data_IF_067421362469
#
_entry.id   IF_067421362469
#
_cell.length_a   1.000
_cell.length_b   1.000
_cell.length_c   1.000
_cell.angle_alpha   90.00
_cell.angle_beta   90.00
_cell.angle_gamma   90.00
#
_symmetry.space_group_name_H-M   'P 1'
#
loop_
_entity.id
_entity.type
_entity.pdbx_description
1 polymer ?
#
# COMPACT_ATOMS: atom_id res chain seq x y z
N UNK A 1 -22.58 12.47 -1.56
CA UNK A 1 -22.08 10.89 -2.22
C UNK A 1 -21.72 9.84 -0.86
N UNK A 2 -21.46 10.04 0.09
CA UNK A 2 -21.16 8.97 1.75
C UNK A 2 -23.01 9.01 1.99
N UNK A 3 -23.75 9.84 1.92
CA UNK A 3 -24.94 9.51 2.51
C UNK A 3 -26.02 8.92 1.75
N UNK A 4 -25.20 8.13 1.06
CA UNK A 4 -26.31 7.26 0.33
C UNK A 4 -25.73 5.84 0.56
N UNK A 5 -25.02 5.65 1.44
CA UNK A 5 -24.45 4.54 2.65
C UNK A 5 -24.89 4.26 3.60
N UNK A 6 -25.30 2.85 4.23
CA UNK A 6 -26.11 2.55 5.03
C UNK A 6 -25.64 1.22 5.98
N UNK A 7 -25.16 1.24 6.88
CA UNK A 7 -25.05 0.34 7.90
C UNK A 7 -26.09 -0.64 8.10
N UNK A 8 -25.43 -1.98 7.73
CA UNK A 8 -25.67 -3.04 8.20
C UNK A 8 -25.33 -4.24 8.66
N UNK A 9 -25.04 -5.24 9.76
CA UNK A 9 -24.34 -5.83 9.98
C UNK A 9 -24.77 -7.11 9.92
N UNK A 10 -23.65 -8.09 9.48
CA UNK A 10 -23.81 -9.03 8.74
C UNK A 10 -24.79 -10.07 9.45
N UNK A 11 -25.19 -11.06 8.83
CA UNK A 11 -26.28 -11.93 9.59
C UNK A 11 -25.63 -13.07 10.44
N UNK A 12 -26.62 -12.83 11.63
CA UNK A 12 -26.03 -13.04 12.64
C UNK A 12 -24.51 -12.40 13.94
N UNK A 13 -24.52 -11.41 13.04
CA UNK A 13 -23.70 -9.98 14.20
C UNK A 13 -24.62 -8.94 14.90
N UNK A 14 -24.26 -9.08 15.89
CA UNK A 14 -25.21 -7.71 16.47
C UNK A 14 -24.65 -6.67 15.96
N UNK A 15 -25.10 -5.51 15.95
CA UNK A 15 -24.81 -4.01 15.35
C UNK A 15 -24.19 -3.01 15.83
N UNK A 16 -22.76 -2.98 15.57
CA UNK A 16 -21.71 -2.16 16.15
C UNK A 16 -22.38 -0.92 16.12
N UNK A 17 -22.22 0.00 17.43
CA UNK A 17 -22.69 1.30 17.19
C UNK A 17 -21.66 1.59 17.11
N UNK A 18 -21.50 3.38 16.67
CA UNK A 18 -20.31 3.87 16.39
C UNK A 18 -19.56 4.90 17.40
N UNK A 19 -18.25 4.25 17.71
CA UNK A 19 -17.31 4.44 18.85
C UNK A 19 -16.98 5.66 18.67
N UNK A 20 -17.03 6.52 19.52
CA UNK A 20 -15.85 7.68 19.24
C UNK A 20 -14.52 7.27 19.11
N UNK A 21 -13.44 6.83 20.23
CA UNK A 21 -12.55 6.56 20.17
C UNK A 21 -12.25 5.75 18.93
N UNK A 22 -12.65 4.91 18.17
CA UNK A 22 -12.31 4.21 17.00
C UNK A 22 -12.74 5.21 15.72
N UNK A 23 -13.48 6.23 16.28
CA UNK A 23 -13.92 7.41 14.64
C UNK A 23 -12.46 8.17 14.46
N UNK A 24 -12.25 8.79 15.93
CA UNK A 24 -10.86 9.03 16.80
C UNK A 24 -9.43 8.31 16.41
N UNK A 25 -9.30 7.49 16.14
CA UNK A 25 -8.43 6.74 15.41
C UNK A 25 -8.64 7.04 14.30
N UNK A 26 -9.39 6.87 13.74
CA UNK A 26 -9.45 7.33 12.02
C UNK A 26 -8.98 8.25 11.52
N UNK A 27 -9.75 9.46 12.42
CA UNK A 27 -9.28 10.68 11.98
C UNK A 27 -8.06 11.02 12.66
N UNK A 28 -7.18 10.14 13.43
CA UNK A 28 -5.70 10.82 13.79
C UNK A 28 -5.13 9.57 12.17
N UNK A 29 -5.73 8.91 12.17
CA UNK A 29 -4.65 8.16 10.59
C UNK A 29 -5.12 8.57 9.41
N UNK A 30 -6.16 9.58 8.95
CA UNK A 30 -6.62 10.50 8.08
C UNK A 30 -5.41 11.47 8.11
N UNK A 31 -5.01 12.01 9.46
CA UNK A 31 -4.13 13.07 9.77
C UNK A 31 -2.74 12.55 9.43
N UNK A 32 -2.37 11.88 10.02
CA UNK A 32 -0.75 10.92 9.88
C UNK A 32 -0.73 10.01 8.66
N UNK A 33 -1.46 9.52 8.37
CA UNK A 33 -1.17 8.44 7.41
C UNK A 33 -1.68 8.68 5.50
N UNK A 34 -2.90 9.47 6.00
CA UNK A 34 -3.48 9.99 4.11
C UNK A 34 -4.47 8.34 4.08
N UNK A 35 -5.76 8.85 3.87
CA UNK A 35 -6.90 7.66 3.58
C UNK A 35 -7.24 7.95 2.26
N UNK A 36 -6.35 7.40 1.15
CA UNK A 36 -6.96 7.68 -0.16
C UNK A 36 -8.06 6.93 -0.41
N UNK A 37 -9.46 7.13 -0.73
CA UNK A 37 -10.43 6.38 -1.08
C UNK A 37 -10.32 5.78 -2.03
N UNK A 38 -9.42 5.86 -3.30
CA UNK A 38 -9.29 4.56 -4.61
C UNK A 38 -8.61 3.46 -4.01
N UNK A 39 -7.80 3.72 -3.06
CA UNK A 39 -6.69 2.29 -2.81
C UNK A 39 -7.47 1.33 -2.42
N UNK A 40 -6.89 0.35 -2.55
CA UNK A 40 -8.27 -0.94 -2.43
C UNK A 40 -8.33 -1.54 -0.87
N UNK A 41 -7.12 -0.92 -0.04
CA UNK A 41 -7.38 -1.35 1.25
C UNK A 41 -8.54 -0.54 1.87
N UNK A 42 -9.14 0.31 0.95
CA UNK A 42 -9.78 1.76 1.52
C UNK A 42 -11.10 1.53 0.84
N UNK A 43 -11.51 0.94 0.09
CA UNK A 43 -12.53 0.70 -0.61
C UNK A 43 -13.55 0.33 0.50
N UNK A 44 -14.39 0.89 -0.19
CA UNK A 44 -16.00 0.27 0.87
C UNK A 44 -16.64 -0.82 -0.16
N UNK A 45 -17.10 -2.15 0.48
CA UNK A 45 -17.56 -3.24 0.35
C UNK A 45 -19.33 -2.65 -0.03
N UNK A 46 -19.91 -2.81 -1.12
CA UNK A 46 -21.80 -2.18 -0.46
C UNK A 46 -22.27 -3.15 -1.40
N UNK A 47 -23.49 -3.87 -0.94
CA UNK A 47 -24.48 -4.34 -1.65
C UNK A 47 -25.20 -3.31 -2.18
N UNK A 48 -25.98 -3.60 -3.61
CA UNK A 48 -26.51 -3.03 -4.40
C UNK A 48 -28.01 -4.26 -5.16
N UNK A 49 -29.10 -3.98 -5.03
CA UNK A 49 -30.01 -4.82 -5.68
C UNK A 49 -30.21 -4.20 -6.96
N UNK A 50 -30.47 -4.94 -8.10
CA UNK A 50 -30.75 -4.78 -9.46
C UNK A 50 -31.46 -3.72 -10.10
N UNK A 51 -33.11 -3.63 -9.41
CA UNK A 51 -33.64 -2.41 -9.87
C UNK A 51 -32.76 -1.58 -9.63
N UNK A 52 -32.16 -0.83 -8.90
CA UNK A 52 -31.56 0.46 -8.49
C UNK A 52 -29.77 0.15 -9.12
N UNK A 53 -29.30 -0.74 -9.26
CA UNK A 53 -28.63 -1.02 -10.37
C UNK A 53 -28.82 -0.15 -12.02
N UNK A 54 -29.79 -0.92 -12.14
CA UNK A 54 -30.61 -0.57 -13.46
C UNK A 54 -30.56 0.88 -13.45
N UNK A 55 -31.58 1.47 -12.24
CA UNK A 55 -31.63 3.12 -12.49
C UNK A 55 -31.10 3.61 -12.71
N UNK A 56 -29.53 3.03 -11.49
CA UNK A 56 -28.46 4.36 -11.50
C UNK A 56 -27.73 3.84 -12.83
N UNK A 57 -27.50 2.84 -13.37
CA UNK A 57 -26.80 2.82 -14.81
C UNK A 57 -27.35 3.74 -16.11
N UNK A 58 -28.95 3.68 -15.87
CA UNK A 58 -29.67 4.86 -16.88
C UNK A 58 -29.39 6.34 -16.79
N UNK A 59 -29.23 6.52 -15.62
CA UNK A 59 -28.77 7.76 -14.93
C UNK A 59 -27.75 8.20 -15.40
N UNK A 60 -26.43 7.06 -15.12
CA UNK A 60 -25.44 7.99 -15.28
C UNK A 60 -24.69 7.19 -16.91
N UNK A 61 -25.55 7.27 -17.81
CA UNK A 61 -25.30 6.51 -18.74
C UNK A 61 -23.92 5.55 -19.09
N UNK A 62 -23.66 4.74 -18.16
CA UNK A 62 -23.05 3.22 -17.97
C UNK A 62 -23.10 2.55 -18.38
N UNK A 63 -22.62 1.21 -18.91
CA UNK A 63 -23.04 0.11 -19.09
C UNK A 63 -22.34 -1.15 -17.77
N UNK A 64 -23.08 -2.31 -17.58
CA UNK A 64 -21.84 -2.80 -16.88
C UNK A 64 -20.62 -3.47 -16.95
N UNK A 65 -20.43 -3.51 -18.43
CA UNK A 65 -19.14 -3.72 -18.89
C UNK A 65 -17.64 -2.68 -18.40
N UNK A 66 -18.62 -1.06 -18.28
CA UNK A 66 -17.65 -0.01 -17.57
C UNK A 66 -17.43 0.13 -15.84
N UNK A 67 -18.62 -0.92 -15.20
CA UNK A 67 -18.08 -1.10 -14.07
C UNK A 67 -17.62 -2.41 -13.57
N UNK A 68 -16.98 -3.18 -14.31
CA UNK A 68 -16.22 -4.07 -14.50
C UNK A 68 -14.59 -3.75 -14.16
N UNK A 69 -14.58 -2.77 -15.44
CA UNK A 69 -13.00 -1.94 -15.55
C UNK A 69 -12.71 -1.63 -14.09
N UNK A 70 -11.69 -2.68 -13.69
CA UNK A 70 -10.89 -2.76 -12.64
C UNK A 70 -10.04 -1.88 -12.47
N UNK A 71 -9.88 -0.92 -13.94
CA UNK A 71 -8.42 0.45 -14.02
C UNK A 71 -9.23 1.80 -13.74
N UNK A 72 -10.70 2.04 -13.91
CA UNK A 72 -10.92 3.01 -14.51
C UNK A 72 -12.18 3.35 -13.36
N UNK A 73 -12.34 4.17 -11.84
CA UNK A 73 -13.29 4.23 -11.05
C UNK A 73 -14.51 5.15 -11.87
N UNK A 74 -15.40 4.84 -11.74
CA UNK A 74 -16.74 5.67 -12.66
C UNK A 74 -17.84 6.11 -11.60
N UNK A 75 -18.28 7.38 -11.75
CA UNK A 75 -19.28 7.94 -11.38
C UNK A 75 -20.17 7.60 -11.53
N UNK A 76 -21.14 6.42 -10.34
CA UNK A 76 -22.16 6.51 -10.59
C UNK A 76 -23.25 7.07 -9.76
N UNK A 77 -23.99 7.53 -10.39
CA UNK A 77 -25.47 8.34 -10.35
C UNK A 77 -26.07 7.64 -9.41
N UNK A 78 -26.42 7.56 -8.13
CA UNK A 78 -27.92 6.87 -7.91
C UNK A 78 -29.33 7.75 -7.46
N UNK A 79 -30.26 6.87 -8.08
CA UNK A 79 -31.35 7.64 -7.64
C UNK A 79 -31.80 8.62 -6.69
N UNK A 80 -32.44 9.62 -6.27
CA UNK A 80 -32.77 10.25 -5.43
C UNK A 80 -32.90 9.44 -4.11
N UNK A 81 -32.73 9.11 -2.91
CA UNK A 81 -33.20 8.49 -1.62
C UNK A 81 -32.54 6.70 -2.09
N UNK A 82 -31.94 6.62 -3.09
CA UNK A 82 -31.19 4.80 -2.90
C UNK A 82 -30.12 5.19 -2.18
N UNK A 83 -30.23 4.07 -0.85
CA UNK A 83 -29.23 3.66 0.01
C UNK A 83 -28.31 2.27 -0.18
N UNK A 84 -27.53 2.08 -0.58
CA UNK A 84 -26.23 0.81 -0.75
C UNK A 84 -26.14 0.36 0.98
N UNK A 85 -26.36 -1.11 0.43
CA UNK A 85 -25.95 -1.67 2.11
C UNK A 85 -23.99 -1.63 2.36
N UNK A 86 -23.86 -1.67 3.47
CA UNK A 86 -22.59 -1.74 3.67
C UNK A 86 -22.11 -2.57 4.81
N UNK A 87 -21.63 -3.56 4.98
CA UNK A 87 -20.83 -4.31 6.05
C UNK A 87 -19.76 -4.06 7.29
N UNK A 88 -18.99 -3.41 6.32
CA UNK A 88 -17.49 -3.11 7.07
C UNK A 88 -17.31 -1.90 6.85
N UNK A 89 -16.48 -0.91 7.47
CA UNK A 89 -16.01 0.42 7.18
C UNK A 89 -16.69 1.37 7.82
N UNK A 90 -17.32 1.38 8.74
CA UNK A 90 -18.40 2.24 9.31
C UNK A 90 -17.59 3.63 10.16
N UNK A 91 -16.92 2.82 11.16
CA UNK A 91 -16.13 3.75 11.57
C UNK A 91 -14.90 4.70 10.98
N UNK A 92 -14.73 4.38 9.59
CA UNK A 92 -13.66 4.78 8.75
C UNK A 92 -14.46 5.81 7.65
N UNK A 93 -15.94 5.66 7.21
CA UNK A 93 -16.75 6.74 6.74
C UNK A 93 -16.87 7.77 7.82
N UNK A 94 -17.22 7.36 8.98
CA UNK A 94 -17.45 8.38 9.94
C UNK A 94 -16.70 9.75 10.18
N UNK A 95 -15.12 9.02 10.58
CA UNK A 95 -14.31 9.64 9.94
C UNK A 95 -14.06 10.16 8.93
N UNK A 96 -13.94 9.79 7.48
CA UNK A 96 -14.18 10.63 6.52
C UNK A 96 -15.29 12.02 6.82
N UNK A 97 -16.23 11.23 6.32
CA UNK A 97 -16.98 12.33 6.81
C UNK A 97 -17.11 14.05 7.85
N UNK A 98 -15.89 13.71 8.77
CA UNK A 98 -15.24 14.26 9.55
C UNK A 98 -13.65 15.38 9.20
N UNK A 99 -12.97 14.33 8.08
CA UNK A 99 -11.67 15.00 7.78
C UNK A 99 -11.91 14.78 6.45
N UNK A 100 -12.58 15.73 5.60
CA UNK A 100 -12.69 16.27 4.05
C UNK A 100 -11.44 16.35 3.57
N UNK A 101 -10.52 15.61 2.90
CA UNK A 101 -9.30 16.45 2.27
C UNK A 101 -9.77 17.29 1.30
N UNK A 102 -9.41 18.43 1.05
CA UNK A 102 -9.44 19.76 0.26
C UNK A 102 -10.24 19.19 -1.12
N UNK A 103 -9.48 18.48 -1.88
CA UNK A 103 -9.41 17.67 -3.02
C UNK A 103 -10.39 16.09 -3.28
N UNK A 104 -10.64 15.61 -2.00
CA UNK A 104 -11.37 14.15 -2.24
C UNK A 104 -12.48 14.45 -1.64
N UNK A 105 -13.81 15.12 -2.12
CA UNK A 105 -14.89 14.83 -1.47
C UNK A 105 -15.73 13.51 -2.23
N UNK A 106 -15.42 12.32 -2.44
CA UNK A 106 -15.67 11.21 -3.02
C UNK A 106 -14.84 9.86 -2.22
N UNK A 107 -15.69 8.80 -2.00
CA UNK A 107 -15.14 7.40 -1.90
C UNK A 107 -15.51 6.38 -2.66
N UNK A 108 -14.63 5.66 -2.95
CA UNK A 108 -14.66 4.36 -4.08
C UNK A 108 -15.43 3.07 -3.37
N UNK A 109 -16.23 2.63 -4.01
CA UNK A 109 -17.07 2.02 -3.66
C UNK A 109 -17.13 0.13 -4.66
N UNK A 110 -16.97 -0.89 -4.43
CA UNK A 110 -17.08 -2.31 -5.05
C UNK A 110 -18.73 -2.27 -4.58
N UNK A 111 -19.22 -2.72 -5.87
CA UNK A 111 -20.34 -2.93 -5.98
C UNK A 111 -20.69 -4.14 -5.89
N UNK A 112 -21.89 -5.23 -5.04
CA UNK A 112 -22.41 -6.34 -5.11
C UNK A 112 -23.16 -6.66 -5.76
N UNK A 113 -24.18 -7.65 -6.24
CA UNK A 113 -25.42 -8.09 -6.29
C UNK A 113 -26.18 -8.89 -5.30
N UNK A 114 -27.01 -8.29 -4.68
CA UNK A 114 -27.91 -8.89 -3.69
C UNK A 114 -28.46 -10.08 -3.96
N UNK A 115 -28.38 -10.71 -5.90
CA UNK A 115 -29.66 -11.35 -6.15
C UNK A 115 -28.81 -12.91 -6.13
N UNK A 116 -27.28 -13.47 -6.15
CA UNK A 116 -26.94 -14.89 -6.25
C UNK A 116 -26.54 -15.29 -4.49
N UNK A 117 -27.95 -15.91 -4.46
CA UNK A 117 -27.95 -17.27 -3.11
C UNK A 117 -27.51 -18.72 -3.90
N UNK A 118 -25.84 -18.72 -3.47
CA UNK A 118 -25.48 -19.43 -3.07
C UNK A 118 -23.84 -19.61 -2.80
N UNK A 119 -24.37 -20.45 -0.98
CA UNK A 119 -22.89 -20.85 -0.27
C UNK A 119 -22.34 -19.55 0.31
N UNK A 120 -22.63 -19.63 1.67
CA UNK A 120 -21.19 -19.04 2.80
C UNK A 120 -20.84 -17.47 2.09
N UNK A 121 -21.70 -16.64 3.31
CA UNK A 121 -21.22 -15.06 2.96
C UNK A 121 -19.79 -14.88 3.41
N UNK A 122 -19.06 -15.91 3.78
CA UNK A 122 -17.68 -15.65 3.47
C UNK A 122 -16.80 -15.99 2.64
N UNK A 123 -16.98 -16.86 1.54
CA UNK A 123 -16.25 -17.43 0.44
C UNK A 123 -16.16 -16.37 -0.73
N UNK A 124 -17.41 -15.35 -0.82
CA UNK A 124 -17.39 -14.49 -1.76
C UNK A 124 -16.59 -13.78 -2.17
N UNK A 125 -15.76 -12.94 -1.00
CA UNK A 125 -14.85 -12.21 -0.96
C UNK A 125 -13.60 -11.84 -1.33
N UNK A 126 -13.31 -13.61 -1.73
CA UNK A 126 -11.57 -13.51 -2.69
C UNK A 126 -11.88 -13.14 -4.35
N UNK A 127 -11.67 -12.12 -4.67
CA UNK A 127 -10.94 -11.85 -5.54
C UNK A 127 -9.98 -10.37 -5.92
N UNK A 128 -8.78 -10.35 -6.28
CA UNK A 128 -8.09 -9.47 -6.63
C UNK A 128 -7.26 -8.83 -5.19
N UNK A 129 -7.54 -8.12 -4.35
CA UNK A 129 -7.19 -7.93 -3.03
C UNK A 129 -7.65 -8.66 -1.83
N UNK A 130 -6.63 -9.59 -1.35
CA UNK A 130 -6.27 -10.33 0.09
C UNK A 130 -7.87 -9.74 0.88
N UNK A 131 -8.70 -10.68 1.05
CA UNK A 131 -9.40 -10.02 2.53
C UNK A 131 -9.58 -10.41 3.44
N UNK A 132 -8.16 -11.04 3.90
CA UNK A 132 -7.66 -11.17 5.17
C UNK A 132 -7.73 -9.35 5.47
N UNK A 133 -7.48 -8.46 5.34
CA UNK A 133 -7.70 -6.94 5.88
C UNK A 133 -8.92 -6.14 5.91
N UNK A 134 -9.74 -6.56 4.90
CA UNK A 134 -11.03 -5.99 5.14
C UNK A 134 -12.33 -6.75 6.35
N UNK A 135 -12.01 -8.24 6.53
CA UNK A 135 -12.60 -8.79 7.66
C UNK A 135 -12.40 -8.42 8.85
N UNK A 136 -11.13 -7.71 9.32
CA UNK A 136 -10.71 -7.53 10.27
C UNK A 136 -11.84 -5.81 11.21
N UNK A 137 -13.03 -6.35 11.28
CA UNK A 137 -13.32 -5.26 12.53
C UNK A 137 -12.42 -5.23 13.83
N UNK A 138 -11.51 -4.30 13.56
CA UNK A 138 -11.04 -3.70 14.73
C UNK A 138 -10.65 -4.59 15.79
N UNK A 139 -10.35 -5.82 15.99
CA UNK A 139 -9.89 -6.80 16.92
C UNK A 139 -8.07 -7.28 16.75
N UNK A 140 -7.60 -7.37 15.47
CA UNK A 140 -6.80 -7.94 15.31
C UNK A 140 -6.24 -7.76 14.00
N UNK A 141 -5.09 -6.98 13.94
CA UNK A 141 -3.67 -7.11 13.41
C UNK A 141 -3.15 -6.33 12.02
N UNK A 142 -1.85 -6.04 11.69
CA UNK A 142 -0.55 -5.27 12.86
C UNK A 142 -0.32 -3.86 11.69
N UNK A 143 0.27 -3.39 12.01
CA UNK A 143 0.98 -2.56 11.07
C UNK A 143 2.00 -3.53 10.66
N UNK A 144 2.17 -3.36 9.46
CA UNK A 144 3.42 -3.70 7.99
C UNK A 144 4.68 -3.55 8.96
N UNK A 145 5.57 -4.51 9.12
CA UNK A 145 7.09 -4.22 9.71
C UNK A 145 7.35 -2.43 9.32
N UNK A 146 7.53 -2.48 8.09
CA UNK A 146 8.32 -1.71 7.08
C UNK A 146 7.62 -0.15 7.78
N UNK A 147 5.99 -0.15 7.78
CA UNK A 147 5.42 1.33 8.65
C UNK A 147 5.75 1.45 9.69
N UNK A 148 6.20 0.31 10.98
CA UNK A 148 6.33 0.66 12.32
C UNK A 148 7.90 1.33 12.15
N UNK A 149 8.55 0.50 11.54
CA UNK A 149 10.03 1.36 11.43
C UNK A 149 9.77 2.40 10.82
N UNK A 150 9.21 3.22 10.13
CA UNK A 150 9.29 4.39 9.78
C UNK A 150 9.01 4.76 10.65
N UNK A 151 7.99 5.05 11.40
CA UNK A 151 7.59 5.90 12.54
C UNK A 151 7.86 5.41 13.83
N UNK A 152 9.34 4.77 14.32
CA UNK A 152 9.89 4.42 15.72
C UNK A 152 10.22 5.62 16.17
N UNK A 153 10.77 6.75 15.78
CA UNK A 153 11.09 7.44 16.05
C UNK A 153 10.09 9.04 16.26
N UNK A 154 8.97 9.07 15.27
CA UNK A 154 7.58 10.14 15.25
C UNK A 154 7.04 9.78 16.25
N UNK A 155 6.52 8.81 16.84
CA UNK A 155 5.64 8.57 17.87
C UNK A 155 6.10 7.46 18.88
N UNK A 156 6.09 7.87 20.53
CA UNK A 156 6.91 6.77 21.35
C UNK A 156 5.49 5.23 21.09
N UNK A 157 4.61 5.31 20.94
CA UNK A 157 3.74 4.12 20.79
C UNK A 157 3.39 3.44 19.55
N UNK A 158 4.44 3.88 18.72
CA UNK A 158 4.87 2.76 17.40
C UNK A 158 5.91 1.81 18.16
N UNK A 159 6.57 2.26 18.88
CA UNK A 159 7.31 0.94 19.99
C UNK A 159 6.56 0.07 20.67
N UNK A 160 5.59 0.51 20.84
CA UNK A 160 4.82 -1.24 21.27
C UNK A 160 4.21 -1.71 20.49
N UNK A 161 3.75 -1.39 18.96
CA UNK A 161 3.76 -2.39 18.20
C UNK A 161 4.79 -3.01 17.47
N UNK A 162 6.26 -2.46 17.80
CA UNK A 162 7.63 -3.63 17.32
C UNK A 162 7.16 -4.65 18.35
N UNK A 163 6.47 -4.54 19.81
CA UNK A 163 7.06 -5.88 20.77
C UNK A 163 6.73 -6.97 20.16
N UNK A 164 7.91 -7.44 19.81
CA UNK A 164 8.43 -8.97 20.24
C UNK A 164 10.12 -8.44 20.51
N UNK A 165 10.20 -9.75 21.81
CA UNK A 165 11.44 -9.72 22.19
C UNK A 165 12.90 -9.84 21.61
N UNK A 166 12.75 -10.31 20.25
CA UNK A 166 13.80 -10.33 19.56
C UNK A 166 13.45 -9.39 18.45
N UNK A 167 12.42 -8.88 18.21
CA UNK A 167 12.44 -7.99 17.27
C UNK A 167 13.51 -6.76 17.89
N UNK A 168 13.00 -6.47 19.02
CA UNK A 168 13.42 -5.11 19.93
C UNK A 168 14.82 -5.69 20.24
N UNK A 169 15.47 -6.85 20.44
CA UNK A 169 16.82 -6.90 20.53
C UNK A 169 17.64 -6.39 19.63
N UNK A 170 17.19 -6.98 18.31
CA UNK A 170 17.75 -6.12 16.55
C UNK A 170 17.55 -5.18 16.49
N UNK A 171 16.46 -4.50 16.71
CA UNK A 171 16.26 -2.73 16.64
C UNK A 171 17.42 -2.53 17.47
N UNK A 172 17.39 -2.75 18.79
CA UNK A 172 18.61 -2.23 19.63
C UNK A 172 19.99 -2.51 18.93
N UNK A 173 20.27 -3.22 18.03
CA UNK A 173 21.40 -3.82 17.51
C UNK A 173 21.59 -2.67 16.21
N UNK A 174 20.56 -2.30 15.65
CA UNK A 174 20.62 -1.40 14.44
C UNK A 174 21.20 0.13 15.12
N UNK A 175 20.20 0.34 16.15
CA UNK A 175 20.50 1.31 16.67
C UNK A 175 22.05 2.12 17.65
N UNK A 176 22.63 0.59 17.76
CA UNK A 176 23.75 0.89 17.66
C UNK A 176 24.86 1.05 16.82
N UNK A 177 24.51 0.94 15.23
CA UNK A 177 25.28 0.35 14.54
C UNK A 177 24.46 2.11 13.64
N UNK A 178 24.75 3.72 14.11
CA UNK A 178 24.14 4.74 13.49
C UNK A 178 24.43 4.94 12.24
N UNK A 179 25.37 4.60 11.64
CA UNK A 179 25.49 4.49 9.98
C UNK A 179 24.46 4.02 9.38
N UNK A 180 24.17 2.71 9.72
CA UNK A 180 23.93 1.73 9.05
C UNK A 180 22.07 2.31 9.54
N UNK A 181 21.79 2.69 10.44
CA UNK A 181 20.79 2.80 11.12
C UNK A 181 19.83 4.28 10.33
N UNK A 182 20.90 5.37 10.05
CA UNK A 182 20.80 6.44 9.59
C UNK A 182 20.37 5.90 8.01
N UNK A 183 21.09 5.01 7.26
CA UNK A 183 21.22 4.52 6.06
C UNK A 183 19.12 3.89 5.65
N UNK A 184 19.16 3.36 6.52
CA UNK A 184 17.60 2.39 6.98
C UNK A 184 16.93 4.02 7.24
N UNK A 185 16.68 5.18 7.60
CA UNK A 185 16.07 6.04 8.33
C UNK A 185 15.92 7.05 6.81
N UNK A 186 17.06 7.45 6.01
CA UNK A 186 17.22 8.10 4.75
C UNK A 186 16.17 7.18 3.82
N UNK A 187 15.44 6.04 3.65
CA UNK A 187 14.78 5.36 2.80
C UNK A 187 12.89 5.96 3.33
N UNK A 188 12.78 6.20 4.75
CA UNK A 188 11.40 6.74 5.02
C UNK A 188 10.49 7.51 4.10
N UNK A 189 11.51 8.44 3.08
CA UNK A 189 9.90 9.17 2.41
C UNK A 189 9.73 7.98 1.13
N UNK A 190 10.21 7.01 1.39
CA UNK A 190 9.55 6.18 0.13
C UNK A 190 8.50 4.96 0.39
N UNK A 191 7.39 5.78 0.56
CA UNK A 191 6.54 5.15 1.52
C UNK A 191 6.21 2.92 0.81
N UNK A 192 6.39 3.32 -0.73
CA UNK A 192 6.32 1.91 -1.55
C UNK A 192 7.42 0.59 -0.96
N UNK A 193 8.36 1.06 -1.15
CA UNK A 193 9.91 0.55 -0.42
C UNK A 193 9.52 -0.53 0.62
N UNK A 194 8.89 0.22 1.74
CA UNK A 194 8.90 -0.69 3.14
C UNK A 194 7.68 -1.57 2.74
N UNK A 195 6.56 -1.53 2.21
CA UNK A 195 5.82 -2.85 2.05
C UNK A 195 6.53 -4.08 1.98
N UNK A 196 7.63 -4.52 1.72
CA UNK A 196 8.49 -5.49 1.41
C UNK A 196 9.43 -5.49 3.12
N UNK A 197 9.56 -4.82 3.91
CA UNK A 197 10.22 -4.75 4.67
C UNK A 197 9.99 -5.66 5.75
N UNK A 198 10.59 -6.54 6.26
CA UNK A 198 10.60 -7.74 7.41
C UNK A 198 10.96 -7.35 8.60
N UNK A 199 10.54 -6.89 10.14
CA UNK A 199 11.68 -7.27 10.79
C UNK A 199 12.60 -8.23 11.39
N UNK A 200 12.09 -9.67 11.15
CA UNK A 200 13.10 -10.63 11.00
C UNK A 200 14.27 -10.78 10.19
N UNK A 201 13.91 -9.86 9.17
CA UNK A 201 15.39 -9.42 8.58
C UNK A 201 16.44 -8.37 9.23
N UNK A 202 16.13 -7.93 9.86
CA UNK A 202 17.25 -7.38 11.70
C UNK A 202 18.12 -8.11 11.80
N UNK A 203 17.84 -9.19 12.40
CA UNK A 203 18.13 -10.57 12.60
C UNK A 203 19.54 -10.82 11.86
N UNK A 204 19.23 -10.93 10.67
CA UNK A 204 20.18 -11.07 9.59
C UNK A 204 21.47 -10.07 9.60
N UNK A 205 20.92 -8.65 9.31
CA UNK A 205 22.04 -8.01 9.07
C UNK A 205 22.68 -7.55 10.51
N UNK A 206 22.02 -7.87 11.69
CA UNK A 206 22.65 -7.87 12.59
C UNK A 206 23.88 -9.06 12.77
N UNK A 207 23.65 -9.85 12.36
CA UNK A 207 24.64 -10.98 11.87
C UNK A 207 25.68 -11.01 10.97
N UNK A 208 25.62 -11.08 9.77
CA UNK A 208 26.08 -10.54 9.14
C UNK A 208 27.60 -9.44 9.29
N UNK A 209 27.31 -8.65 10.32
CA UNK A 209 28.13 -7.46 10.28
C UNK A 209 29.48 -7.05 9.49
N UNK A 210 28.86 -6.82 7.84
CA UNK A 210 28.99 -5.75 6.72
C UNK A 210 28.15 -4.69 6.32
N UNK A 211 28.71 -3.98 7.32
CA UNK A 211 27.95 -2.64 7.37
C UNK A 211 27.98 -1.54 6.62
N UNK A 212 29.40 -1.73 6.17
CA UNK A 212 29.59 -1.07 5.05
C UNK A 212 29.17 -1.92 3.64
N UNK A 213 28.87 -2.46 3.11
CA UNK A 213 28.30 -3.24 2.56
C UNK A 213 26.88 -2.70 1.77
N UNK A 214 25.80 -2.81 3.52
CA UNK A 214 24.22 -2.74 3.37
C UNK A 214 24.57 -1.18 3.81
N UNK A 215 25.64 -0.18 3.83
CA UNK A 215 25.31 1.02 3.88
C UNK A 215 25.04 1.65 2.41
N UNK A 216 26.03 0.72 1.63
CA UNK A 216 26.37 1.26 0.64
C UNK A 216 25.00 0.58 -0.74
N UNK A 217 24.52 -0.42 -0.10
CA UNK A 217 23.20 -0.69 -0.72
C UNK A 217 22.11 0.12 -0.20
N UNK A 218 21.83 0.76 0.77
CA UNK A 218 20.69 1.49 1.31
C UNK A 218 20.98 2.81 0.42
N UNK A 219 22.01 3.10 0.50
CA UNK A 219 22.60 4.30 -0.57
C UNK A 219 22.07 4.46 -2.09
N UNK A 220 22.63 3.47 -2.42
CA UNK A 220 21.90 2.75 -3.77
C UNK A 220 20.52 2.84 -3.73
N UNK A 221 19.66 2.06 -3.33
CA UNK A 221 17.89 2.33 -3.41
C UNK A 221 18.00 4.14 -3.40
N UNK A 222 18.45 4.29 -2.44
CA UNK A 222 18.15 6.19 -2.26
C UNK A 222 18.04 6.93 -3.35
N UNK A 223 19.73 6.05 -3.90
CA UNK A 223 19.95 7.39 -4.96
C UNK A 223 19.17 7.09 -6.21
N UNK A 224 19.41 5.76 -6.62
CA UNK A 224 18.66 5.09 -7.84
C UNK A 224 16.96 5.54 -7.79
N UNK A 225 15.93 5.52 -6.60
CA UNK A 225 14.50 5.87 -6.36
C UNK A 225 14.70 7.25 -6.59
N UNK A 226 15.29 8.08 -5.95
CA UNK A 226 15.08 9.70 -6.22
C UNK A 226 15.51 9.89 -7.53
N UNK A 227 16.71 9.30 -8.29
CA UNK A 227 16.63 9.33 -9.85
C UNK A 227 16.05 9.11 -10.43
N UNK A 228 14.78 8.17 -10.41
CA UNK A 228 13.91 7.58 -11.09
C UNK A 228 12.68 8.58 -11.15
N UNK A 229 12.30 9.38 -9.95
CA UNK A 229 11.35 10.32 -9.37
C UNK A 229 12.10 11.73 -9.83
N UNK A 230 13.10 12.23 -9.80
CA UNK A 230 13.49 13.23 -10.15
C UNK A 230 13.41 14.32 -9.21
N UNK A 231 13.12 13.47 -8.01
CA UNK A 231 13.69 14.20 -6.75
C UNK A 231 11.82 14.83 -6.09
N UNK A 232 11.15 14.33 -6.95
CA UNK A 232 9.44 15.27 -6.93
C UNK A 232 8.84 14.48 -6.16
N UNK A 233 8.63 15.49 -4.16
CA UNK A 233 8.52 14.64 -3.28
C UNK A 233 7.22 14.48 -3.56
N UNK A 234 6.12 14.87 -4.18
CA UNK A 234 4.71 14.73 -4.17
C UNK A 234 4.95 12.59 -4.73
N UNK A 235 5.88 12.86 -5.98
CA UNK A 235 5.89 11.26 -6.54
C UNK A 235 6.46 10.39 -5.69
N UNK A 236 7.64 10.60 -4.82
CA UNK A 236 8.24 10.03 -3.48
C UNK A 236 7.44 9.88 -2.66
N UNK A 237 6.17 10.60 -2.24
CA UNK A 237 5.30 10.13 -1.02
C UNK A 237 4.40 9.19 -1.88
N UNK A 238 3.95 9.77 -3.05
CA UNK A 238 2.72 8.71 -4.11
C UNK A 238 3.13 7.46 -4.42
N UNK A 239 4.85 6.78 -4.08
CA UNK A 239 4.93 5.62 -4.76
C UNK A 239 4.35 4.61 -3.77
N UNK A 240 3.73 3.72 -4.81
CA UNK A 240 2.76 2.88 -4.30
C UNK A 240 3.67 1.50 -4.43
N UNK A 241 3.95 0.13 -3.60
CA UNK A 241 4.51 -0.70 -3.03
C UNK A 241 4.03 -1.10 -4.86
N UNK A 242 2.76 -1.65 -5.23
CA UNK A 242 2.79 -1.75 -7.18
C UNK A 242 3.83 -1.61 -7.52
N UNK A 243 3.79 -0.39 -7.99
CA UNK A 243 5.01 0.17 -9.45
C UNK A 243 6.42 -0.40 -8.59
N UNK A 244 6.87 -0.63 -7.04
CA UNK A 244 7.67 -0.23 -6.36
C UNK A 244 8.32 -1.97 -7.19
N UNK A 245 6.88 -3.27 -7.32
CA UNK A 245 7.22 -4.56 -7.54
C UNK A 245 7.92 -4.64 -9.21
N UNK A 246 6.83 -3.74 -10.12
CA UNK A 246 6.66 -3.44 -11.35
C UNK A 246 8.51 -3.43 -11.57
N UNK A 247 8.82 -2.85 -11.11
CA UNK A 247 9.98 -2.39 -11.35
C UNK A 247 11.84 -3.22 -10.76
N UNK A 248 11.20 -3.41 -9.35
CA UNK A 248 12.46 -4.03 -8.40
C UNK A 248 12.92 -5.09 -9.10
N UNK A 249 14.44 -5.01 -9.20
CA UNK A 249 15.48 -6.12 -10.22
C UNK A 249 15.39 -6.02 -11.30
N UNK A 250 14.78 -5.29 -11.96
CA UNK A 250 14.44 -5.17 -14.12
C UNK A 250 15.97 -4.26 -13.81
N UNK A 251 17.21 -4.87 -14.98
CA UNK A 251 17.81 -3.58 -15.25
C UNK A 251 17.67 -2.74 -16.96
N UNK A 252 16.74 -1.92 -17.37
CA UNK A 252 15.91 -1.37 -18.47
C UNK A 252 16.97 -1.02 -19.25
N UNK A 253 18.50 -0.25 -18.75
CA UNK A 253 19.07 0.44 -19.77
C UNK A 253 20.00 -0.83 -20.53
N UNK A 254 20.22 -1.99 -19.72
CA UNK A 254 21.05 -2.95 -20.53
C UNK A 254 20.27 -4.36 -20.94
N UNK A 255 18.93 -4.46 -20.63
CA UNK A 255 17.73 -5.48 -20.83
C UNK A 255 16.36 -5.05 -21.87
N UNK A 256 16.89 -5.03 -22.86
CA UNK A 256 15.44 -4.41 -23.83
C UNK A 256 13.93 -5.29 -23.19
N UNK A 257 14.22 -6.36 -22.53
CA UNK A 257 12.76 -7.13 -22.28
C UNK A 257 12.60 -6.09 -21.31
N UNK A 258 13.13 -6.30 -20.06
CA UNK A 258 13.39 -5.30 -18.99
C UNK A 258 12.30 -3.81 -19.22
N UNK A 259 13.61 -3.14 -20.46
CA UNK A 259 12.67 -1.57 -20.70
C UNK A 259 11.86 -1.81 -21.55
N UNK A 260 11.24 -2.96 -22.29
CA UNK A 260 9.87 -2.91 -22.79
C UNK A 260 9.23 -3.23 -21.71
N UNK A 261 9.25 -4.43 -20.65
CA UNK A 261 8.38 -4.26 -19.47
C UNK A 261 7.67 -3.10 -18.85
N UNK A 262 8.76 -2.26 -18.62
CA UNK A 262 8.88 -1.55 -17.62
C UNK A 262 7.77 -0.24 -18.74
N UNK A 263 8.37 0.08 -19.86
CA UNK A 263 7.52 0.87 -21.03
C UNK A 263 6.18 0.55 -20.95
N UNK A 264 5.61 -0.68 -21.23
CA UNK A 264 4.90 -1.01 -20.90
C UNK A 264 3.67 -0.79 -19.49
N UNK A 265 4.70 -0.68 -18.79
CA UNK A 265 3.81 -0.54 -17.57
C UNK A 265 3.38 0.83 -17.21
N UNK A 266 4.20 1.50 -17.36
CA UNK A 266 3.51 2.92 -17.53
C UNK A 266 3.13 3.52 -18.48
N UNK A 267 2.78 3.10 -19.97
CA UNK A 267 1.98 3.35 -20.71
C UNK A 267 0.91 2.85 -20.59
N UNK A 268 0.75 1.75 -19.94
CA UNK A 268 -0.79 1.03 -19.32
C UNK A 268 -1.57 1.78 -18.29
N UNK A 269 -0.59 2.68 -18.10
CA UNK A 269 -0.66 3.52 -16.13
C UNK A 269 -1.25 2.26 -15.10
N UNK A 270 -0.60 1.00 -14.82
CA UNK A 270 -0.14 0.02 -13.99
C UNK A 270 0.75 0.61 -13.10
N UNK A 271 1.81 1.01 -13.68
CA UNK A 271 2.70 1.96 -12.66
C UNK A 271 2.69 3.54 -12.69
N UNK A 272 2.66 3.94 -11.41
CA UNK A 272 2.55 5.25 -11.07
C UNK A 272 0.94 5.40 -11.27
N UNK A 273 0.06 4.99 -10.98
CA UNK A 273 -1.71 5.18 -11.20
C UNK A 273 -2.20 6.63 -10.67
N UNK A 274 -1.72 7.00 -10.09
CA UNK A 274 -2.00 8.39 -9.53
C UNK A 274 -1.07 9.82 -10.22
N UNK A 275 -0.21 8.82 -11.22
CA UNK A 275 -0.01 10.12 -12.29
C UNK A 275 -0.55 10.59 -13.23
N UNK A 276 -1.32 11.65 -13.20
CA UNK A 276 -2.14 11.74 -14.62
C UNK A 276 -1.09 12.93 -15.57
N UNK A 277 -0.45 13.51 -15.52
CA UNK A 277 0.50 14.49 -16.06
C UNK A 277 1.07 13.48 -17.48
N UNK A 278 1.00 13.21 -18.20
CA UNK A 278 2.12 12.43 -18.97
C UNK A 278 2.94 13.20 -19.85
N UNK A 279 3.62 14.42 -19.28
CA UNK A 279 4.77 14.70 -19.96
C UNK A 279 5.52 14.57 -18.74
N UNK A 280 4.77 14.44 -17.30
CA UNK A 280 5.75 13.86 -16.34
C UNK A 280 6.10 12.35 -16.34
N UNK A 281 4.74 11.29 -16.64
CA UNK A 281 5.06 9.93 -16.95
C UNK A 281 6.35 9.73 -18.05
N UNK A 282 6.31 10.57 -18.96
CA UNK A 282 7.76 10.46 -20.32
C UNK A 282 8.67 10.61 -19.78
N UNK A 283 8.76 11.99 -18.76
CA UNK A 283 9.79 11.92 -18.18
C UNK A 283 10.34 11.13 -17.06
N UNK A 284 9.61 10.65 -16.21
CA UNK A 284 9.42 9.63 -15.39
C UNK A 284 10.24 8.32 -16.38
N UNK A 285 9.90 7.45 -17.06
CA UNK A 285 10.01 6.68 -18.41
C UNK A 285 11.69 6.88 -18.45
N UNK A 286 12.13 8.21 -19.18
CA UNK A 286 13.15 8.64 -19.61
C UNK A 286 14.10 8.60 -18.45
N UNK A 287 14.09 8.59 -17.38
CA UNK A 287 14.72 8.39 -15.79
C UNK A 287 14.81 7.12 -15.71
N UNK A 288 13.86 6.47 -15.90
CA UNK A 288 13.75 4.57 -15.38
C UNK A 288 14.67 3.93 -16.26
N UNK A 289 14.52 4.51 -17.33
CA UNK A 289 14.99 3.41 -18.98
C UNK A 289 16.84 3.87 -18.69
N UNK A 290 17.26 5.21 -18.11
CA UNK A 290 18.17 6.08 -17.89
C UNK A 290 19.47 5.06 -16.81
N UNK A 291 18.49 4.00 -16.00
CA UNK A 291 19.16 3.92 -14.75
C UNK A 291 20.06 2.32 -15.17
N UNK A 292 21.36 2.38 -14.68
CA UNK A 292 22.04 1.77 -14.94
C UNK A 292 22.09 0.23 -14.02
N UNK A 293 22.15 -0.63 -14.50
CA UNK A 293 21.95 -1.73 -13.91
C UNK A 293 20.44 -2.20 -13.21
N UNK A 294 20.64 -3.36 -12.57
CA UNK A 294 19.40 -3.53 -11.44
C UNK A 294 18.91 -2.22 -10.69
N UNK A 295 17.11 -2.48 -10.59
CA UNK A 295 16.82 -1.22 -9.82
C UNK A 295 16.45 -1.65 -8.37
N UNK A 296 17.59 -1.60 -7.55
CA UNK A 296 17.48 -2.03 -6.18
C UNK A 296 15.90 -1.46 -5.38
N UNK A 297 15.70 -2.37 -4.26
CA UNK A 297 14.78 -2.18 -3.56
C UNK A 297 14.69 -2.88 -1.81
N UNK A 298 14.02 -2.81 -0.87
CA UNK A 298 14.32 -3.09 0.45
C UNK A 298 14.20 -4.85 0.27
N UNK A 299 13.35 -5.29 -0.57
CA UNK A 299 13.08 -6.80 -1.17
C UNK A 299 14.48 -7.53 -1.32
N UNK A 300 14.66 -6.51 -2.58
CA UNK A 300 15.99 -7.13 -3.12
C UNK A 300 17.72 -7.05 -2.41
N UNK A 301 17.40 -6.03 -1.50
CA UNK A 301 18.39 -6.04 -0.25
C UNK A 301 18.31 -7.07 0.46
N UNK A 302 17.27 -7.97 1.13
CA UNK A 302 16.38 -8.89 1.66
C UNK A 302 17.64 -9.85 1.53
N UNK A 303 17.20 -10.25 0.02
CA UNK A 303 17.66 -11.55 -0.79
C UNK A 303 18.90 -11.37 -1.25
N UNK A 304 19.75 -10.30 -1.37
CA UNK A 304 21.27 -10.58 -1.42
C UNK A 304 21.67 -10.51 -0.48
N UNK A 305 21.31 -9.90 0.73
CA UNK A 305 22.14 -10.31 2.05
C UNK A 305 21.72 -11.94 2.31
N UNK A 306 20.91 -12.73 1.72
CA UNK A 306 21.47 -14.20 2.02
C UNK A 306 22.61 -14.58 1.58
N UNK A 307 23.08 -14.09 -0.12
CA UNK A 307 24.27 -14.71 -0.17
C UNK A 307 25.51 -14.29 0.26
N UNK A 308 25.24 -13.02 0.82
CA UNK A 308 26.60 -12.30 1.64
C UNK A 308 26.32 -13.02 2.97
N UNK A 309 25.32 -13.81 3.65
CA UNK A 309 25.40 -14.62 4.50
C UNK A 309 26.10 -15.58 4.52
N UNK A 310 26.22 -16.44 3.60
CA UNK A 310 26.76 -17.83 2.93
C UNK A 310 28.12 -17.19 2.91
N UNK A 311 28.89 -15.97 1.81
CA UNK A 311 30.40 -15.97 1.74
C UNK A 311 30.79 -15.40 3.00
N UNK A 312 30.09 -14.76 4.16
CA UNK A 312 30.50 -14.56 5.53
C UNK A 312 31.00 -15.71 5.87
N UNK A 313 29.92 -16.64 5.90
CA UNK A 313 30.27 -18.08 6.42
C UNK A 313 31.73 -18.98 5.99
N UNK A 314 31.34 -18.93 4.67
CA UNK A 314 32.84 -19.53 3.46
C UNK A 314 34.06 -18.47 4.35
N UNK A 315 34.38 -17.83 4.27
CA UNK A 315 35.40 -16.69 4.70
C UNK A 315 36.10 -16.57 6.08
N UNK A 316 34.44 -16.88 7.18
CA UNK A 316 35.10 -17.24 8.48
C UNK A 316 35.83 -18.62 8.99
N UNK A 317 35.98 -19.11 7.46
CA UNK A 317 35.96 -20.81 8.10
C UNK A 317 37.56 -20.57 7.18
N UNK A 318 37.49 -19.86 6.23
CA UNK A 318 39.21 -19.63 5.77
C UNK A 318 40.09 -19.05 6.81
N UNK A 319 39.76 -18.18 7.51
CA UNK A 319 40.59 -17.11 8.22
C UNK A 319 40.71 -18.22 9.51
#
# INVERSE_FOLDING_TARGET
MLENLSYQPPEGRPRIPLQPRKTEYWLREFRLRGCFPNVCGNRIKAEISQPVLAAALARSELTISDLHDAGHIKRLHLPEGALLTHYHGQHRLEAAKQHIYPHNEWWAVELYDKGTESHSSTERWDNKCRVQEQDRNIESIPHDDGTVFRFLDAEPDWRTAWRSKDAENDLKAMEKRPALYKGFTSLRPFVGLWASFQKGTLHRYKSLRCDEELIRYLDRIKHVWTSILDGDEELIYNLDPETVELFEGRAPKTSSADRDFITRAIESKSAFPLLYNDVKRLGLLQNVIAIDGMIPSIKTLAKDSLYLEDCTKAMRTLI
#
